data_IF_595602324178
#
_entry.id   IF_595602324178
#
_cell.length_a   1.000
_cell.length_b   1.000
_cell.length_c   1.000
_cell.angle_alpha   90.00
_cell.angle_beta   90.00
_cell.angle_gamma   90.00
#
_symmetry.space_group_name_H-M   'P 1'
#
loop_
_entity.id
_entity.type
_entity.pdbx_description
1 polymer ?
#
# COMPACT_ATOMS: atom_id res chain seq x y z
N UNK A 1 -23.47 -25.92 10.54
CA UNK A 1 -23.84 -25.57 8.48
C UNK A 1 -23.32 -24.53 8.66
N UNK A 2 -22.45 -24.20 7.59
CA UNK A 2 -21.51 -23.15 7.23
C UNK A 2 -22.24 -21.82 6.67
N UNK A 3 -23.09 -21.25 7.35
CA UNK A 3 -23.45 -19.60 6.66
C UNK A 3 -22.58 -18.91 6.42
N UNK A 4 -21.25 -19.09 5.99
CA UNK A 4 -20.66 -18.28 5.34
C UNK A 4 -19.89 -18.23 4.39
N UNK A 5 -20.43 -18.94 3.33
CA UNK A 5 -20.23 -19.27 1.66
C UNK A 5 -20.92 -18.15 1.25
N UNK A 6 -22.28 -17.82 1.62
CA UNK A 6 -22.82 -17.30 0.71
C UNK A 6 -23.30 -15.91 0.86
N UNK A 7 -21.99 -15.13 1.68
CA UNK A 7 -21.50 -13.83 1.60
C UNK A 7 -20.57 -12.84 0.83
N UNK A 8 -19.65 -14.43 -0.19
CA UNK A 8 -18.85 -14.17 -1.08
C UNK A 8 -19.55 -13.40 -1.87
N UNK A 9 -18.56 -12.17 -2.56
CA UNK A 9 -19.00 -11.62 -4.09
C UNK A 9 -18.98 -13.10 -4.97
N UNK A 10 -19.97 -14.04 -5.17
CA UNK A 10 -19.96 -14.65 -5.81
C UNK A 10 -20.14 -14.13 -7.52
N UNK A 11 -19.04 -14.35 -8.17
CA UNK A 11 -19.00 -14.11 -9.90
C UNK A 11 -20.27 -13.77 -9.92
N UNK A 12 -20.74 -12.50 -11.02
CA UNK A 12 -22.00 -12.26 -11.04
C UNK A 12 -22.44 -13.03 -12.17
N UNK A 13 -23.41 -14.17 -11.87
CA UNK A 13 -23.55 -15.53 -13.45
C UNK A 13 -23.87 -14.89 -14.52
N UNK A 14 -23.71 -13.38 -15.00
CA UNK A 14 -23.61 -12.51 -15.95
C UNK A 14 -23.07 -11.52 -16.09
N UNK A 15 -21.84 -10.81 -15.96
CA UNK A 15 -21.44 -9.75 -16.72
C UNK A 15 -21.26 -9.86 -18.29
N UNK A 16 -21.55 -9.45 -19.02
CA UNK A 16 -21.40 -9.42 -20.09
C UNK A 16 -19.91 -9.62 -20.38
N UNK A 17 -19.66 -10.20 -21.40
CA UNK A 17 -18.12 -10.32 -22.13
C UNK A 17 -17.21 -8.68 -22.45
N UNK A 18 -17.86 -7.67 -22.82
CA UNK A 18 -17.78 -6.00 -22.57
C UNK A 18 -17.65 -5.97 -21.24
N UNK A 19 -18.17 -6.28 -20.10
CA UNK A 19 -17.93 -5.58 -18.54
C UNK A 19 -16.90 -5.95 -18.20
N UNK A 20 -17.00 -8.06 -18.36
CA UNK A 20 -15.28 -8.40 -17.76
C UNK A 20 -14.46 -7.90 -18.40
N UNK A 21 -14.00 -7.38 -19.81
CA UNK A 21 -12.80 -6.98 -20.22
C UNK A 21 -12.87 -5.58 -19.43
N UNK A 22 -13.83 -4.89 -19.71
CA UNK A 22 -13.55 -3.10 -18.54
C UNK A 22 -13.00 -3.73 -17.11
N UNK A 23 -13.57 -4.31 -16.19
CA UNK A 23 -12.86 -4.97 -15.38
C UNK A 23 -11.37 -5.44 -15.05
N UNK A 24 -10.76 -5.96 -16.04
CA UNK A 24 -9.66 -6.75 -16.05
C UNK A 24 -8.75 -5.31 -16.84
N UNK A 25 -9.58 -4.39 -17.39
CA UNK A 25 -8.25 -3.36 -18.03
C UNK A 25 -8.09 -1.92 -16.98
N UNK A 26 -9.05 -2.11 -16.07
CA UNK A 26 -8.83 -1.16 -14.87
C UNK A 26 -8.17 -2.12 -13.74
N UNK A 27 -8.21 -3.42 -13.79
CA UNK A 27 -7.52 -4.21 -12.89
C UNK A 27 -5.85 -4.11 -13.11
N UNK A 28 -5.91 -4.23 -14.47
CA UNK A 28 -4.43 -4.26 -14.88
C UNK A 28 -3.43 -2.87 -14.81
N UNK A 29 -4.43 -1.83 -15.42
CA UNK A 29 -4.24 -0.92 -15.21
C UNK A 29 -3.93 -0.02 -13.82
N UNK A 30 -4.64 -0.58 -12.65
CA UNK A 30 -4.09 -0.18 -11.47
C UNK A 30 -2.87 -1.12 -10.99
N UNK A 31 -2.87 -2.20 -11.19
CA UNK A 31 -1.41 -2.49 -10.71
C UNK A 31 -0.20 -2.44 -11.41
N UNK A 32 -0.31 -1.46 -12.07
CA UNK A 32 1.25 -1.42 -13.16
C UNK A 32 1.01 -0.14 -12.94
N UNK A 33 -0.36 1.07 -13.02
CA UNK A 33 0.04 2.61 -12.66
C UNK A 33 1.39 2.71 -10.86
N UNK A 34 1.18 2.29 -10.14
CA UNK A 34 1.56 2.45 -8.62
C UNK A 34 3.39 2.18 -9.41
N UNK A 35 3.29 1.42 -9.66
CA UNK A 35 5.01 1.04 -10.18
C UNK A 35 5.30 1.32 -11.40
N UNK A 36 5.02 2.30 -12.19
CA UNK A 36 5.42 3.10 -13.04
C UNK A 36 5.71 4.94 -12.96
N UNK A 37 4.73 4.70 -11.81
CA UNK A 37 4.82 6.46 -11.01
C UNK A 37 5.60 6.27 -10.13
N UNK A 38 6.39 5.14 -9.54
CA UNK A 38 7.37 5.07 -8.32
C UNK A 38 8.82 5.20 -9.08
N UNK A 39 8.76 4.45 -10.09
CA UNK A 39 9.33 4.26 -11.30
C UNK A 39 9.97 5.48 -12.18
N UNK A 40 8.95 6.40 -12.72
CA UNK A 40 9.37 8.12 -12.77
C UNK A 40 9.94 8.39 -11.64
N UNK A 41 9.27 8.67 -10.80
CA UNK A 41 10.11 9.90 -9.78
C UNK A 41 11.19 9.20 -9.01
N UNK A 42 11.50 8.07 -8.48
CA UNK A 42 12.39 7.31 -8.31
C UNK A 42 13.80 7.20 -8.89
N UNK A 43 13.70 6.79 -10.24
CA UNK A 43 14.64 6.38 -11.13
C UNK A 43 14.72 7.41 -12.28
N UNK A 44 13.53 7.61 -13.11
CA UNK A 44 13.98 9.21 -14.54
C UNK A 44 13.85 9.93 -13.65
N UNK A 45 13.50 10.81 -12.55
CA UNK A 45 13.44 11.89 -12.63
C UNK A 45 14.00 12.36 -11.35
N UNK A 46 15.12 11.00 -10.78
CA UNK A 46 15.68 11.46 -9.47
C UNK A 46 16.93 12.47 -9.18
N UNK A 47 17.32 12.78 -10.69
CA UNK A 47 18.41 14.22 -11.13
C UNK A 47 17.52 16.03 -11.33
N UNK A 48 16.12 15.55 -11.67
CA UNK A 48 15.94 16.85 -11.73
C UNK A 48 15.56 17.63 -10.92
N UNK A 49 15.12 18.88 -11.12
CA UNK A 49 14.89 19.59 -10.17
C UNK A 49 13.75 19.68 -8.95
N UNK A 50 14.20 19.59 -8.02
CA UNK A 50 13.24 19.31 -6.74
C UNK A 50 11.31 19.43 -7.08
N UNK A 51 11.49 20.63 -7.38
CA UNK A 51 9.56 21.25 -7.57
C UNK A 51 9.06 20.27 -9.31
N UNK A 52 9.92 20.19 -9.91
CA UNK A 52 9.59 19.21 -10.78
C UNK A 52 8.79 17.70 -10.37
N UNK A 53 9.98 17.13 -9.79
CA UNK A 53 9.60 15.86 -9.56
C UNK A 53 8.94 15.86 -8.88
N UNK A 54 8.57 16.80 -7.79
CA UNK A 54 7.28 16.96 -6.03
C UNK A 54 6.26 16.81 -7.51
N UNK A 55 5.89 17.76 -8.10
CA UNK A 55 4.58 18.42 -8.81
C UNK A 55 4.23 17.33 -9.87
N UNK A 56 5.17 16.11 -10.64
CA UNK A 56 4.78 14.82 -11.24
C UNK A 56 4.02 13.66 -10.19
N UNK A 57 4.88 13.44 -9.18
CA UNK A 57 4.41 12.98 -8.12
C UNK A 57 3.16 13.27 -7.31
N UNK A 58 2.93 14.08 -7.58
CA UNK A 58 1.39 14.98 -6.70
C UNK A 58 0.41 14.66 -8.05
N UNK A 59 0.91 14.68 -8.90
CA UNK A 59 -0.61 14.98 -9.76
C UNK A 59 -0.73 13.33 -10.32
N UNK A 60 0.70 12.53 -10.03
CA UNK A 60 0.58 10.95 -10.69
C UNK A 60 -0.01 10.16 -9.49
N UNK A 61 -0.22 10.76 -8.06
CA UNK A 61 -1.27 10.06 -6.61
C UNK A 61 -2.55 10.50 -6.70
N UNK A 62 -2.71 12.00 -7.60
CA UNK A 62 -4.02 12.54 -7.29
C UNK A 62 -4.72 11.21 -8.41
N UNK A 63 -4.24 11.44 -9.67
CA UNK A 63 -4.22 9.93 -10.65
C UNK A 63 -4.98 9.07 -10.42
N UNK A 64 -3.85 8.50 -9.44
CA UNK A 64 -3.74 6.84 -8.95
C UNK A 64 -4.90 6.34 -7.73
N UNK A 65 -5.26 7.98 -6.97
CA UNK A 65 -6.56 7.67 -6.09
C UNK A 65 -7.87 7.87 -6.52
N UNK A 66 -7.64 8.77 -7.58
CA UNK A 66 -8.94 9.33 -8.37
C UNK A 66 -9.47 8.27 -9.10
N UNK A 67 -8.49 7.30 -10.00
CA UNK A 67 -9.02 6.72 -11.00
C UNK A 67 -9.87 5.55 -10.55
N UNK A 68 -10.06 4.63 -8.94
CA UNK A 68 -10.99 3.57 -8.95
C UNK A 68 -12.19 4.53 -9.24
N UNK A 69 -12.71 5.75 -8.41
CA UNK A 69 -14.14 6.40 -8.67
C UNK A 69 -14.33 5.93 -9.86
N UNK A 70 -13.31 6.90 -10.74
CA UNK A 70 -14.15 7.35 -12.29
C UNK A 70 -14.21 6.19 -12.48
N UNK A 71 -13.39 5.03 -12.56
CA UNK A 71 -13.56 3.74 -13.09
C UNK A 71 -15.02 3.09 -13.07
N UNK A 72 -15.49 3.08 -11.65
CA UNK A 72 -16.28 2.33 -11.03
C UNK A 72 -17.41 3.25 -11.38
N UNK A 73 -17.76 4.66 -11.19
CA UNK A 73 -18.50 5.59 -11.50
C UNK A 73 -19.21 4.90 -12.82
N UNK A 74 -18.02 5.64 -13.56
CA UNK A 74 -18.12 6.02 -15.67
C UNK A 74 -18.34 4.72 -16.32
N UNK A 75 -17.46 3.58 -16.10
CA UNK A 75 -16.77 2.95 -17.08
C UNK A 75 -17.61 1.46 -16.66
N UNK A 76 -17.44 0.95 -15.29
CA UNK A 76 -18.42 0.29 -15.19
C UNK A 76 -19.82 -0.04 -14.61
N UNK A 77 -20.33 1.44 -14.56
CA UNK A 77 -21.40 2.38 -14.18
C UNK A 77 -22.11 0.91 -12.54
N UNK A 78 -21.05 0.61 -11.74
CA UNK A 78 -21.11 0.26 -10.56
C UNK A 78 -21.58 0.52 -9.12
N UNK A 79 -22.44 0.40 -8.52
CA UNK A 79 -22.99 1.07 -7.57
C UNK A 79 -21.87 1.64 -6.56
N UNK A 80 -20.97 2.91 -6.14
CA UNK A 80 -20.11 2.85 -5.24
C UNK A 80 -20.72 2.36 -3.62
N UNK A 81 -20.79 0.91 -3.60
CA UNK A 81 -21.15 0.98 -2.06
C UNK A 81 -19.92 0.12 -1.13
N UNK A 82 -19.53 1.18 -0.41
CA UNK A 82 -18.97 0.46 0.75
C UNK A 82 -20.14 0.04 1.30
N UNK A 83 -19.67 -1.21 1.58
CA UNK A 83 -20.51 -2.15 2.96
C UNK A 83 -19.64 -2.19 4.26
N UNK A 84 -20.16 -0.87 4.89
CA UNK A 84 -19.64 -0.54 6.16
C UNK A 84 -20.38 -1.39 6.85
N UNK A 85 -21.61 -2.39 6.91
CA UNK A 85 -22.05 -3.23 7.71
C UNK A 85 -21.74 -4.31 8.42
N UNK A 86 -19.97 -4.53 7.71
CA UNK A 86 -19.46 -5.88 8.37
C UNK A 86 -19.29 -5.87 10.27
N UNK A 87 -19.13 -6.84 10.48
CA UNK A 87 -18.44 -7.13 11.79
C UNK A 87 -16.90 -7.05 11.91
N UNK A 88 -16.77 -5.83 12.52
CA UNK A 88 -15.61 -4.95 12.30
C UNK A 88 -14.43 -6.11 12.92
N UNK A 89 -13.45 -6.47 12.57
CA UNK A 89 -12.57 -7.05 12.83
C UNK A 89 -11.82 -5.97 13.64
N UNK A 90 -11.97 -5.46 14.95
CA UNK A 90 -10.57 -4.19 15.04
C UNK A 90 -9.60 -5.42 15.93
N UNK A 91 -9.73 -6.08 16.77
CA UNK A 91 -8.75 -7.00 17.36
C UNK A 91 -7.66 -7.67 16.64
N UNK A 92 -8.20 -8.47 15.64
CA UNK A 92 -7.50 -8.97 14.54
C UNK A 92 -6.42 -7.91 14.16
N UNK A 93 -7.28 -6.86 13.46
CA UNK A 93 -6.57 -6.15 12.58
C UNK A 93 -5.09 -5.60 13.75
N UNK A 94 -5.81 -4.60 15.08
CA UNK A 94 -4.53 -4.14 15.47
C UNK A 94 -3.93 -5.08 15.81
N UNK A 95 -4.15 -6.81 16.71
CA UNK A 95 -3.19 -6.94 16.90
C UNK A 95 -2.03 -7.47 16.09
N UNK A 96 -2.51 -7.67 14.38
CA UNK A 96 -1.50 -7.89 13.36
C UNK A 96 -0.55 -6.46 13.73
N UNK A 97 -1.43 -5.29 12.93
CA UNK A 97 -0.13 -4.30 13.01
C UNK A 97 0.59 -3.71 14.30
N UNK A 98 -0.17 -3.62 15.56
CA UNK A 98 1.20 -4.02 16.36
C UNK A 98 1.89 -4.76 16.16
N UNK A 99 1.82 -6.08 16.10
CA UNK A 99 2.85 -6.99 16.11
C UNK A 99 3.86 -6.59 14.95
N UNK A 100 3.82 -6.51 13.62
CA UNK A 100 4.42 -5.95 12.81
C UNK A 100 4.95 -4.76 12.96
N UNK A 101 4.81 -3.87 13.85
CA UNK A 101 5.18 -2.54 14.08
C UNK A 101 6.42 -2.84 15.52
N UNK A 102 5.97 -3.30 16.31
CA UNK A 102 7.04 -4.04 17.13
C UNK A 102 8.13 -4.76 17.01
N UNK A 103 7.92 -5.97 16.27
CA UNK A 103 8.65 -6.77 15.05
C UNK A 103 9.46 -6.03 14.60
N UNK A 104 9.10 -5.35 13.05
CA UNK A 104 10.31 -4.03 12.62
C UNK A 104 10.53 -3.64 13.54
N UNK A 105 10.57 -2.41 14.74
CA UNK A 105 11.31 -1.65 15.93
C UNK A 105 12.30 -2.36 16.59
N UNK A 106 11.54 -3.75 16.63
CA UNK A 106 13.08 -4.34 17.73
C UNK A 106 13.86 -5.30 16.48
N UNK A 107 13.34 -5.53 15.50
CA UNK A 107 14.80 -5.83 14.28
C UNK A 107 15.61 -4.82 13.98
N UNK A 108 14.82 -3.74 14.05
CA UNK A 108 15.96 -2.45 13.65
C UNK A 108 16.82 -2.39 14.79
N UNK A 109 15.99 -2.33 16.19
CA UNK A 109 16.84 -2.09 17.16
C UNK A 109 18.06 -2.73 17.94
N UNK A 110 17.66 -3.97 17.42
CA UNK A 110 18.48 -5.33 18.04
C UNK A 110 19.15 -5.94 16.99
N UNK A 111 19.25 -5.89 15.90
CA UNK A 111 19.91 -6.15 14.41
C UNK A 111 20.18 -5.03 13.85
N UNK A 112 19.47 -4.87 12.79
CA UNK A 112 19.99 -4.01 11.57
C UNK A 112 20.60 -2.47 12.37
N UNK A 113 20.33 -2.16 12.53
CA UNK A 113 21.32 -1.15 13.72
C UNK A 113 22.07 -1.03 13.88
N UNK A 114 22.87 -2.01 15.07
CA UNK A 114 24.33 -2.66 15.46
C UNK A 114 25.12 -3.02 14.56
N UNK A 115 24.37 -3.68 13.54
CA UNK A 115 25.12 -4.09 12.31
C UNK A 115 25.50 -3.59 11.25
N UNK A 116 25.25 -2.03 11.40
CA UNK A 116 25.48 -1.05 10.18
C UNK A 116 24.79 -1.30 8.98
N UNK A 117 23.73 -2.14 9.14
CA UNK A 117 22.60 -2.62 7.84
C UNK A 117 22.08 -1.78 7.02
N UNK A 118 21.98 -0.44 8.27
CA UNK A 118 20.99 0.45 7.89
C UNK A 118 21.79 2.02 7.22
N UNK A 119 22.91 1.60 7.78
CA UNK A 119 23.99 3.06 7.61
C UNK A 119 23.65 4.49 6.08
N UNK A 120 23.86 3.12 5.16
CA UNK A 120 23.99 3.88 3.80
C UNK A 120 22.15 4.67 3.58
N UNK A 121 21.19 3.80 4.08
CA UNK A 121 20.08 3.98 4.12
C UNK A 121 19.57 5.38 5.20
N UNK A 122 20.66 5.05 6.36
CA UNK A 122 19.98 6.72 7.14
C UNK A 122 20.45 7.80 6.40
N UNK A 123 21.32 7.41 5.34
CA UNK A 123 21.72 8.65 4.94
C UNK A 123 21.28 9.14 3.59
N UNK A 124 20.98 8.35 2.82
CA UNK A 124 19.44 8.57 1.75
C UNK A 124 18.50 9.04 2.44
N UNK A 125 17.61 8.75 3.69
CA UNK A 125 16.65 8.81 4.15
C UNK A 125 17.15 10.51 5.00
N UNK A 126 17.90 10.90 5.38
CA UNK A 126 18.53 12.35 6.06
C UNK A 126 18.30 13.31 4.83
N UNK A 127 19.07 13.07 3.64
CA UNK A 127 19.16 14.01 2.31
C UNK A 127 17.62 14.01 1.47
N UNK A 128 16.70 13.26 1.61
CA UNK A 128 15.70 13.11 1.32
C UNK A 128 14.85 14.20 2.38
N UNK A 129 15.07 14.03 3.97
CA UNK A 129 14.56 15.09 4.93
C UNK A 129 14.70 16.38 4.55
N UNK A 130 15.97 16.72 3.65
CA UNK A 130 16.46 17.81 3.81
C UNK A 130 16.54 18.89 2.68
N UNK A 131 16.24 17.72 1.57
CA UNK A 131 15.74 17.96 -0.17
C UNK A 131 14.24 18.49 0.13
N UNK A 132 13.83 17.97 0.83
CA UNK A 132 11.78 17.85 1.08
C UNK A 132 11.68 19.38 2.14
N UNK A 133 12.92 19.74 2.68
CA UNK A 133 12.79 21.06 3.55
C UNK A 133 12.12 20.59 5.21
N UNK A 134 11.78 19.19 5.18
CA UNK A 134 10.95 18.35 6.55
C UNK A 134 11.79 18.53 7.73
N UNK A 135 13.31 19.04 7.81
CA UNK A 135 13.95 18.58 8.94
C UNK A 135 14.01 19.45 10.15
N UNK A 136 12.36 19.85 10.27
CA UNK A 136 12.05 20.07 12.05
C UNK A 136 11.05 19.43 12.08
N UNK A 137 11.04 19.03 13.62
CA UNK A 137 10.20 17.95 14.39
C UNK A 137 8.97 17.69 13.86
N UNK A 138 8.60 19.10 13.87
CA UNK A 138 6.81 19.52 13.28
C UNK A 138 5.94 19.38 11.99
N UNK A 139 7.38 19.58 11.16
CA UNK A 139 7.19 19.30 9.69
C UNK A 139 7.41 17.72 9.27
N UNK A 140 8.42 17.22 10.07
CA UNK A 140 8.52 15.49 10.69
C UNK A 140 7.09 14.64 10.48
N UNK A 141 6.91 15.23 11.61
CA UNK A 141 5.80 14.66 11.80
C UNK A 141 4.36 15.36 11.69
N UNK A 142 3.96 16.03 10.86
CA UNK A 142 3.23 16.39 10.21
C UNK A 142 2.98 15.60 9.09
N UNK A 143 4.00 15.55 7.62
CA UNK A 143 4.52 14.32 6.86
C UNK A 143 3.96 12.87 7.74
N UNK A 144 4.59 12.62 8.37
CA UNK A 144 4.48 11.37 9.62
C UNK A 144 2.32 10.88 9.62
N UNK A 145 1.81 11.77 9.61
CA UNK A 145 0.71 11.96 10.63
C UNK A 145 -0.35 11.65 9.03
N UNK A 146 0.30 12.50 8.12
CA UNK A 146 -0.46 12.58 6.71
C UNK A 146 -0.34 11.49 6.04
N UNK A 147 1.05 10.41 5.77
CA UNK A 147 1.14 9.53 5.62
C UNK A 147 0.58 8.23 6.34
N UNK A 148 0.62 8.31 7.31
CA UNK A 148 -0.03 6.92 8.90
C UNK A 148 -1.47 7.22 8.18
N UNK A 149 -2.37 8.43 8.55
CA UNK A 149 -3.73 8.24 8.79
C UNK A 149 -4.07 8.68 7.09
N UNK A 150 -4.06 9.73 6.40
CA UNK A 150 -4.28 9.66 4.94
C UNK A 150 -3.86 8.77 4.01
N UNK A 151 -2.55 8.38 3.70
CA UNK A 151 -2.02 7.85 2.58
C UNK A 151 -2.20 6.09 2.99
N UNK A 152 -2.23 5.84 4.08
CA UNK A 152 -2.71 4.49 4.23
C UNK A 152 -4.17 4.03 4.03
N UNK A 153 -4.83 5.03 4.22
CA UNK A 153 -6.56 4.75 4.09
C UNK A 153 -6.66 4.95 2.82
N UNK A 154 -5.61 6.02 1.86
CA UNK A 154 -6.22 5.59 0.42
C UNK A 154 -5.59 4.39 -0.39
N UNK A 155 -4.45 3.74 -0.10
CA UNK A 155 -3.82 2.42 -0.12
C UNK A 155 -4.69 1.68 0.10
N UNK A 156 -5.14 1.70 1.20
CA UNK A 156 -5.96 0.48 1.64
C UNK A 156 -7.61 0.54 0.33
N UNK A 157 -7.79 1.67 0.50
CA UNK A 157 -8.85 2.56 -0.81
C UNK A 157 -8.74 1.43 -2.33
N UNK A 158 -7.74 1.72 -2.24
CA UNK A 158 -7.23 1.63 -3.75
C UNK A 158 -7.03 -0.17 -3.72
N UNK A 159 -5.76 -0.64 -3.36
CA UNK A 159 -6.06 -1.51 -2.92
C UNK A 159 -7.07 -2.78 -3.00
N UNK A 160 -7.79 -2.58 -1.52
CA UNK A 160 -8.68 -3.67 -0.94
C UNK A 160 -9.53 -3.38 -1.30
N UNK A 161 -9.86 -2.14 -1.75
CA UNK A 161 -11.81 -1.79 -1.85
C UNK A 161 -12.17 -2.22 -3.53
N UNK A 162 -10.36 -1.29 -4.48
CA UNK A 162 -10.90 -1.21 -5.87
C UNK A 162 -10.16 -2.98 -6.76
N UNK A 163 -9.09 -2.68 -6.41
CA UNK A 163 -7.93 -3.84 -7.15
C UNK A 163 -8.57 -5.61 -6.70
N UNK A 164 -8.00 -5.74 -5.58
CA UNK A 164 -8.74 -6.61 -4.59
C UNK A 164 -10.20 -7.15 -4.99
N UNK A 165 -10.99 -6.77 -4.83
CA UNK A 165 -12.99 -6.23 -5.08
C UNK A 165 -13.00 -6.48 -5.98
N UNK A 166 -12.06 -5.87 -7.56
CA UNK A 166 -12.81 -6.36 -8.67
C UNK A 166 -12.34 -7.91 -9.13
N UNK A 167 -11.04 -8.16 -8.83
CA UNK A 167 -10.13 -9.38 -8.96
C UNK A 167 -11.23 -10.41 -8.31
N UNK A 168 -11.50 -10.29 -7.11
CA UNK A 168 -12.50 -11.75 -6.52
C UNK A 168 -14.04 -11.27 -7.54
N UNK A 169 -14.59 -10.64 -8.69
CA UNK A 169 -15.63 -10.36 -8.68
C UNK A 169 -15.41 -11.54 -10.54
N UNK A 170 -13.68 -11.46 -10.83
CA UNK A 170 -13.41 -11.81 -11.81
C UNK A 170 -12.47 -13.00 -11.70
N UNK A 171 -11.89 -13.45 -10.72
CA UNK A 171 -11.17 -14.77 -10.23
C UNK A 171 -11.56 -15.23 -9.13
N UNK A 172 -11.12 -16.29 -8.78
CA UNK A 172 -11.46 -17.25 -7.32
C UNK A 172 -10.53 -16.43 -6.14
N UNK A 173 -11.23 -16.18 -5.13
CA UNK A 173 -10.38 -15.72 -3.91
C UNK A 173 -8.95 -15.70 -3.56
N UNK A 174 -8.36 -17.03 -3.75
CA UNK A 174 -7.33 -16.78 -3.32
C UNK A 174 -6.02 -16.66 -4.45
N UNK A 175 -6.01 -16.84 -5.82
CA UNK A 175 -5.42 -16.56 -6.60
C UNK A 175 -5.71 -14.74 -6.50
N UNK A 176 -6.98 -13.83 -6.60
CA UNK A 176 -7.16 -12.45 -6.29
C UNK A 176 -6.46 -12.27 -4.90
N UNK A 177 -5.98 -12.69 -3.31
CA UNK A 177 -5.49 -12.18 -2.65
C UNK A 177 -3.80 -12.34 -2.78
N UNK A 178 -3.64 -13.00 -3.70
CA UNK A 178 -1.93 -12.85 -4.13
C UNK A 178 -1.73 -12.24 -5.40
N UNK A 179 -2.54 -12.23 -6.44
CA UNK A 179 -2.24 -10.71 -7.45
C UNK A 179 -2.23 -9.84 -6.51
N UNK A 180 -3.36 -9.65 -6.07
CA UNK A 180 -3.53 -7.63 -5.33
C UNK A 180 -2.17 -7.61 -4.52
N UNK A 181 -1.55 -8.57 -3.74
CA UNK A 181 -0.33 -8.91 -2.63
C UNK A 181 0.79 -8.79 -3.94
N UNK A 182 1.16 -9.17 -4.56
CA UNK A 182 1.74 -9.02 -5.72
C UNK A 182 2.17 -7.70 -5.69
N UNK A 183 0.55 -7.06 -6.57
CA UNK A 183 0.67 -6.01 -7.29
C UNK A 183 1.48 -4.69 -6.36
N UNK A 184 0.73 -5.34 -4.66
CA UNK A 184 0.94 -3.97 -3.87
C UNK A 184 2.35 -4.29 -3.61
N UNK A 185 3.62 -5.36 -3.59
CA UNK A 185 4.92 -5.83 -3.36
C UNK A 185 5.73 -4.61 -4.66
N UNK A 186 5.03 -5.01 -6.16
CA UNK A 186 5.81 -4.52 -6.88
C UNK A 186 6.32 -2.65 -6.97
N UNK A 187 5.83 -1.66 -6.93
CA UNK A 187 5.87 -0.67 -6.24
C UNK A 187 6.90 -0.61 -5.12
N UNK A 188 6.87 -1.34 -4.31
CA UNK A 188 7.39 -1.37 -3.11
C UNK A 188 8.95 -1.77 -3.33
N UNK A 189 9.04 -2.80 -4.19
CA UNK A 189 10.48 -3.32 -4.88
C UNK A 189 11.32 -2.14 -5.34
N UNK A 190 10.48 -1.24 -6.13
CA UNK A 190 11.06 -0.49 -6.80
C UNK A 190 11.74 0.63 -5.39
N UNK A 191 11.04 1.12 -4.68
CA UNK A 191 10.99 2.05 -3.63
C UNK A 191 12.57 1.77 -2.80
N UNK A 192 12.01 0.38 -2.11
CA UNK A 192 13.15 -0.49 -1.28
C UNK A 192 14.65 -0.69 -2.00
N UNK A 193 14.70 -0.75 -3.17
CA UNK A 193 15.48 -0.87 -4.36
C UNK A 193 16.49 0.42 -4.23
N UNK A 194 15.61 1.67 -4.53
CA UNK A 194 16.34 2.88 -3.91
C UNK A 194 16.83 2.91 -2.99
N UNK A 195 16.16 2.63 -1.96
CA UNK A 195 17.11 3.20 -0.26
C UNK A 195 18.29 1.40 0.09
N UNK A 196 17.89 0.25 -0.57
CA UNK A 196 18.64 -0.23 0.00
C UNK A 196 20.00 -0.64 -0.92
N UNK A 197 19.59 -0.69 -2.66
CA UNK A 197 20.08 -1.84 -3.86
C UNK A 197 19.37 -2.32 -4.29
N UNK A 198 19.65 -2.47 -5.10
CA UNK A 198 18.65 -3.45 -6.11
C UNK A 198 19.48 -5.07 -5.94
N UNK A 199 20.98 -5.41 -5.75
CA UNK A 199 21.62 -6.26 -5.06
C UNK A 199 21.78 -6.91 -3.96
N UNK A 200 20.81 -5.78 -2.89
CA UNK A 200 20.55 -6.57 -1.36
C UNK A 200 19.84 -7.12 -1.19
N UNK A 201 20.22 -8.13 -0.59
CA UNK A 201 18.76 -9.09 0.07
C UNK A 201 17.38 -8.87 0.60
N UNK A 202 18.32 -7.49 1.68
CA UNK A 202 17.28 -6.64 2.19
C UNK A 202 16.21 -6.39 1.63
N UNK A 203 16.15 -5.77 0.42
CA UNK A 203 15.24 -5.08 -0.46
C UNK A 203 14.36 -6.10 -0.86
N UNK A 204 14.46 -7.68 -1.38
CA UNK A 204 13.37 -8.79 -1.96
C UNK A 204 12.80 -9.04 -0.41
N UNK A 205 13.41 -9.32 0.78
CA UNK A 205 12.74 -9.99 1.96
C UNK A 205 12.03 -8.91 2.66
N UNK A 206 12.28 -7.82 2.90
CA UNK A 206 11.40 -6.82 3.03
C UNK A 206 10.46 -6.50 2.16
N UNK A 207 10.49 -6.53 0.39
CA UNK A 207 9.42 -6.57 -0.44
C UNK A 207 8.33 -7.57 0.24
N UNK A 208 9.01 -8.73 0.11
CA UNK A 208 8.44 -10.01 0.54
C UNK A 208 7.45 -9.96 1.72
N UNK A 209 8.28 -9.03 2.41
CA UNK A 209 7.24 -8.50 3.79
C UNK A 209 6.00 -7.84 3.58
N UNK A 210 6.04 -6.65 2.76
CA UNK A 210 5.14 -6.40 2.10
C UNK A 210 3.65 -7.23 1.60
N UNK A 211 4.66 -8.21 0.53
CA UNK A 211 3.33 -8.77 -0.02
C UNK A 211 2.69 -9.71 1.05
N UNK A 212 3.27 -10.20 2.09
CA UNK A 212 2.96 -10.81 3.01
C UNK A 212 1.61 -9.81 4.52
N UNK A 213 1.86 -8.86 4.56
CA UNK A 213 1.67 -7.86 4.79
C UNK A 213 0.06 -7.39 3.82
N UNK A 214 0.29 -7.49 2.52
CA UNK A 214 -1.05 -7.15 1.51
C UNK A 214 -1.90 -8.66 1.43
N UNK A 215 -1.87 -9.76 1.69
CA UNK A 215 -2.52 -10.42 1.83
C UNK A 215 -3.22 -10.91 3.23
N UNK A 216 -2.47 -10.52 4.18
CA UNK A 216 -3.34 -10.35 5.42
C UNK A 216 -4.37 -9.21 5.45
N UNK A 217 -4.31 -8.47 5.00
CA UNK A 217 -5.11 -7.31 4.58
C UNK A 217 -5.83 -7.17 3.67
N UNK A 218 -5.60 -8.08 2.80
CA UNK A 218 -6.81 -8.49 1.76
C UNK A 218 -8.15 -9.39 2.16
N UNK A 219 -7.35 -10.78 3.39
CA UNK A 219 -7.88 -11.37 4.11
C UNK A 219 -8.97 -11.26 5.09
N UNK A 220 -8.37 -10.55 6.07
CA UNK A 220 -9.10 -8.80 7.01
C UNK A 220 -9.87 -8.18 6.30
N UNK A 221 -9.86 -8.12 5.13
CA UNK A 221 -11.19 -6.66 4.25
C UNK A 221 -12.14 -7.78 3.98
N UNK A 222 -11.82 -8.97 3.78
CA UNK A 222 -12.80 -10.08 2.94
C UNK A 222 -13.17 -10.91 4.25
N UNK A 223 -13.40 -10.72 5.60
CA UNK A 223 -14.24 -11.35 6.48
C UNK A 223 -14.48 -10.28 7.31
N UNK A 224 -14.12 -8.97 7.29
CA UNK A 224 -14.76 -7.75 7.85
C UNK A 224 -15.69 -6.73 6.77
N UNK A 225 -15.56 -6.76 5.80
CA UNK A 225 -16.05 -5.64 5.10
C UNK A 225 -15.81 -4.16 5.16
N UNK A 226 -14.92 -3.56 5.90
CA UNK A 226 -14.48 -2.88 6.24
C UNK A 226 -13.00 -2.25 5.89
N UNK A 227 -12.84 -0.90 5.67
CA UNK A 227 -11.46 -0.74 5.33
C UNK A 227 -11.17 -0.36 6.63
N UNK A 228 -11.77 0.04 7.77
CA UNK A 228 -11.08 0.77 8.90
C UNK A 228 -10.53 -0.35 9.55
N UNK A 229 -10.96 -1.62 10.21
CA UNK A 229 -10.15 -2.26 10.63
C UNK A 229 -8.39 -2.71 9.82
N UNK A 230 -8.88 -2.77 8.66
CA UNK A 230 -7.44 -2.97 7.81
C UNK A 230 -6.46 -1.63 7.46
N UNK A 231 -7.24 -0.54 7.46
CA UNK A 231 -6.52 0.84 7.66
C UNK A 231 -5.53 1.22 8.96
N UNK A 232 -6.58 0.92 9.98
CA UNK A 232 -6.24 0.93 11.02
C UNK A 232 -4.45 0.29 11.49
N UNK A 233 -4.62 -1.14 10.74
CA UNK A 233 -3.51 -2.37 10.95
C UNK A 233 -2.08 -1.54 10.02
N UNK A 234 -2.50 -0.82 9.29
CA UNK A 234 -1.77 -0.46 8.20
C UNK A 234 -0.89 1.22 8.17
N UNK A 235 -2.05 1.97 8.58
CA UNK A 235 -1.86 2.78 9.93
C UNK A 235 -0.69 2.35 10.68
N UNK A 236 -0.33 1.81 11.60
CA UNK A 236 0.11 1.07 12.91
C UNK A 236 1.41 0.56 12.32
N UNK A 237 1.05 0.37 11.01
CA UNK A 237 2.44 -0.37 10.53
C UNK A 237 3.20 1.26 9.84
N UNK A 238 2.94 2.14 9.24
CA UNK A 238 3.18 3.01 8.86
C UNK A 238 3.75 4.13 10.04
N UNK A 239 3.21 4.18 11.30
CA UNK A 239 3.40 4.86 12.20
C UNK A 239 4.93 4.12 12.45
N UNK A 240 5.60 2.60 12.42
CA UNK A 240 6.16 2.51 12.63
C UNK A 240 7.92 2.76 11.88
N UNK A 241 7.04 2.56 10.77
CA UNK A 241 8.34 2.75 9.71
C UNK A 241 8.81 4.87 9.71
N UNK A 242 7.65 5.70 10.24
CA UNK A 242 8.00 7.01 10.80
C UNK A 242 8.71 7.52 12.26
N UNK A 243 8.65 6.20 12.66
CA UNK A 243 9.56 6.40 14.25
C UNK A 243 10.71 6.18 14.10
N UNK A 244 11.08 4.65 12.98
CA UNK A 244 12.41 4.36 12.44
C UNK A 244 12.91 5.15 11.45
N UNK A 245 12.25 6.03 10.69
CA UNK A 245 12.66 7.09 9.69
C UNK A 245 13.35 8.22 11.18
N UNK A 246 12.37 8.75 11.83
CA UNK A 246 12.82 9.38 12.59
C UNK A 246 14.22 9.39 13.66
N UNK A 247 14.48 8.02 13.96
CA UNK A 247 15.81 7.95 14.67
C UNK A 247 17.00 7.00 14.18
N UNK A 248 16.44 6.95 12.63
CA UNK A 248 17.86 7.09 11.74
C UNK A 248 18.25 8.39 10.65
N UNK A 249 17.20 9.42 10.70
CA UNK A 249 17.57 10.68 10.14
C UNK A 249 17.89 12.40 11.17
N UNK A 250 16.88 11.68 11.92
CA UNK A 250 16.84 13.15 13.15
C UNK A 250 17.68 12.69 14.45
#
# INVERSE_FOLDING_TARGET
MDHRRDNLPQPLKHDSDHVTGRRWGGVIWAIMFPSLLTAVYFILLAGSPSGWQQAVFVVGKVLQFAFPLIWVAWVLSDPLKARTNGRQYWTPSVTFGLTVLLVMLGLAHWWLIPFGSLENTAVMVRQKIENLGINSIWRYAAVGVFYVACHSFLEEYYWRWFVFGQLCRLIKTPPAIVISSLGFMAHHVILLAVYFGWNNPLTYLLSFCVAFGGAVWAWLFLQSRSLLGVWMSHALVDAGIFILGYQLAM
#
